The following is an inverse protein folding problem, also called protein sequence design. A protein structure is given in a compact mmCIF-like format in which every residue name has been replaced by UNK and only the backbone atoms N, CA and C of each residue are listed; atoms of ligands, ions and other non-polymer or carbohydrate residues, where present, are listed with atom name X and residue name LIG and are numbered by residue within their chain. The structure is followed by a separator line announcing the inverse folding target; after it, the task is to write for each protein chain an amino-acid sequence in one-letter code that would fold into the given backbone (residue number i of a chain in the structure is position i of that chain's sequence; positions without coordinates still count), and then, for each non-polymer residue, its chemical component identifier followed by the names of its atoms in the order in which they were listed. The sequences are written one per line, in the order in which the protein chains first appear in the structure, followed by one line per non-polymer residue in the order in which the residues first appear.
data_IF_606491909252
#
_entry.id   IF_606491909252
#
_cell.length_a   1.000
_cell.length_b   1.000
_cell.length_c   1.000
_cell.angle_alpha   90.00
_cell.angle_beta   90.00
_cell.angle_gamma   90.00
#
_symmetry.space_group_name_H-M   'P 1'
#
loop_
_entity.id
_entity.type
_entity.pdbx_description
1 polymer ?
#
# COMPACT_ATOMS: atom_id res chain seq x y z
N UNK A 1 7.39 -7.70 8.77
CA UNK A 1 6.00 -6.78 8.02
C UNK A 1 7.10 -5.73 7.39
N UNK A 2 6.98 -6.02 6.22
CA UNK A 2 7.44 -4.88 4.78
C UNK A 2 6.90 -3.62 5.56
N UNK A 3 7.62 -2.68 5.64
CA UNK A 3 7.48 -1.44 6.45
C UNK A 3 7.18 -0.85 5.02
N UNK A 4 5.95 -0.12 5.70
CA UNK A 4 5.37 1.28 4.72
C UNK A 4 6.65 1.78 4.05
N UNK A 5 7.07 1.90 3.26
CA UNK A 5 7.62 2.92 2.28
C UNK A 5 6.69 4.64 2.22
N UNK A 6 7.48 5.44 2.98
CA UNK A 6 6.67 6.86 2.83
C UNK A 6 6.94 7.15 0.93
N UNK A 7 5.75 7.53 0.24
CA UNK A 7 5.93 8.68 -1.01
C UNK A 7 5.80 9.60 -1.08
N UNK A 8 7.04 10.68 -1.69
CA UNK A 8 6.73 12.11 -2.41
C UNK A 8 5.74 11.87 -2.95
N UNK A 9 4.72 12.89 -2.79
CA UNK A 9 3.16 13.03 -3.42
C UNK A 9 3.44 14.69 -3.73
N UNK A 10 3.41 15.40 -4.67
CA UNK A 10 3.22 17.15 -5.07
C UNK A 10 1.81 17.21 -5.36
N UNK A 11 0.47 16.73 -4.64
CA UNK A 11 -0.87 17.79 -4.72
C UNK A 11 -0.51 18.40 -3.61
N UNK A 12 -1.52 19.69 -3.94
CA UNK A 12 -1.83 20.50 -3.05
C UNK A 12 -2.90 20.42 -1.92
N UNK A 13 -2.55 19.37 -1.67
CA UNK A 13 -3.25 18.85 -0.33
C UNK A 13 -1.82 17.98 0.55
N UNK A 14 -0.76 17.74 -0.25
CA UNK A 14 -0.01 16.89 0.41
C UNK A 14 0.91 17.68 1.89
N UNK A 15 1.03 18.96 2.22
CA UNK A 15 1.55 19.02 3.79
C UNK A 15 0.00 19.35 4.64
N UNK A 16 -1.30 19.32 4.17
CA UNK A 16 -2.14 19.35 4.81
C UNK A 16 -3.11 17.71 5.04
N UNK A 17 -2.72 16.85 6.22
CA UNK A 17 -3.77 15.72 6.42
C UNK A 17 -4.91 16.30 7.39
N UNK A 18 -5.81 15.47 6.10
CA UNK A 18 -7.50 16.13 6.79
C UNK A 18 -8.22 15.24 7.63
N UNK A 19 -7.19 14.35 8.11
CA UNK A 19 -7.62 13.03 8.94
C UNK A 19 -6.23 13.11 9.97
N UNK A 20 -6.64 12.26 11.36
CA UNK A 20 -5.61 11.64 11.57
C UNK A 20 -5.16 10.84 11.51
N UNK A 21 -4.20 10.31 11.10
CA UNK A 21 -3.71 8.26 10.27
C UNK A 21 -4.70 7.44 10.87
N UNK A 22 -5.12 7.38 12.23
CA UNK A 22 -5.79 6.39 12.68
C UNK A 22 -6.78 6.25 12.27
N UNK A 23 -7.40 7.84 11.42
CA UNK A 23 -8.93 7.48 10.67
C UNK A 23 -9.31 8.08 9.68
N UNK A 24 -7.85 7.53 9.08
CA UNK A 24 -8.18 8.61 7.79
C UNK A 24 -8.99 7.98 6.54
N UNK A 25 -9.72 8.31 5.21
CA UNK A 25 -10.16 7.64 4.42
C UNK A 25 -9.39 7.34 3.28
N UNK A 26 -8.74 6.39 2.81
CA UNK A 26 -8.20 6.12 2.13
C UNK A 26 -8.43 4.86 1.01
N UNK A 27 -7.74 4.99 -0.22
CA UNK A 27 -7.79 3.89 -1.03
C UNK A 27 -6.76 2.79 -1.02
N UNK A 28 -6.77 1.57 -0.87
CA UNK A 28 -5.73 0.47 -0.53
C UNK A 28 -5.84 -0.24 -2.09
N UNK A 29 -4.65 -0.07 -2.94
CA UNK A 29 -4.84 -0.32 -4.08
C UNK A 29 -3.54 -1.62 -4.31
N UNK A 30 -3.84 -2.80 -4.95
CA UNK A 30 -3.23 -4.14 -4.44
C UNK A 30 -2.77 -3.99 -5.76
N UNK A 31 -1.31 -4.56 -6.34
CA UNK A 31 -0.83 -4.79 -7.60
C UNK A 31 -0.28 -6.12 -7.85
N UNK A 32 -0.69 -7.21 -8.73
CA UNK A 32 -0.38 -8.23 -9.15
C UNK A 32 0.01 -7.81 -10.22
N UNK A 33 1.44 -8.86 -10.77
CA UNK A 33 2.22 -8.28 -11.95
C UNK A 33 2.01 -9.74 -12.80
N UNK A 34 1.61 -9.50 -14.69
CA UNK A 34 1.17 -10.72 -15.25
C UNK A 34 2.37 -12.04 -15.07
N UNK A 35 3.05 -12.16 -14.42
CA UNK A 35 3.83 -12.84 -14.45
C UNK A 35 4.10 -13.63 -12.93
N UNK A 36 3.10 -12.53 -12.00
CA UNK A 36 2.83 -13.24 -10.79
C UNK A 36 3.99 -13.32 -9.77
N UNK A 37 5.16 -12.34 -10.07
CA UNK A 37 5.91 -12.21 -9.02
C UNK A 37 6.25 -11.95 -7.76
N UNK A 38 6.79 -12.69 -7.16
CA UNK A 38 6.50 -12.83 -5.47
C UNK A 38 7.58 -11.22 -4.77
N UNK A 39 8.45 -11.03 -5.63
CA UNK A 39 9.36 -9.69 -4.89
C UNK A 39 9.24 -8.69 -5.63
N UNK A 40 8.74 -7.79 -4.49
CA UNK A 40 8.41 -6.64 -4.74
C UNK A 40 8.69 -4.91 -5.11
N UNK A 41 9.95 -5.46 -4.91
CA UNK A 41 11.20 -4.10 -5.01
C UNK A 41 11.48 -3.20 -6.46
N UNK A 42 11.18 -4.59 -7.12
CA UNK A 42 11.82 -4.55 -8.79
C UNK A 42 10.33 -3.84 -9.31
N UNK A 43 9.63 -4.32 -9.16
CA UNK A 43 8.42 -3.95 -10.04
C UNK A 43 7.73 -2.02 -8.94
N UNK A 44 8.11 -2.30 -7.96
CA UNK A 44 7.82 -0.83 -7.07
C UNK A 44 8.28 0.46 -7.63
N UNK A 45 9.72 0.13 -8.12
CA UNK A 45 10.49 0.70 -9.17
C UNK A 45 10.45 1.54 -10.30
N UNK A 46 9.85 0.41 -10.61
CA UNK A 46 8.99 0.78 -11.79
C UNK A 46 7.52 1.41 -11.88
N UNK A 47 6.94 1.27 -10.96
CA UNK A 47 5.46 1.51 -11.28
C UNK A 47 5.02 2.78 -10.14
N UNK A 48 5.72 2.71 -9.44
CA UNK A 48 5.10 4.18 -8.16
C UNK A 48 5.15 5.32 -9.38
N UNK A 49 6.40 5.63 -9.61
CA UNK A 49 6.60 7.03 -10.61
C UNK A 49 5.47 7.12 -11.38
N UNK A 50 5.06 6.45 -11.91
CA UNK A 50 3.87 6.52 -12.82
C UNK A 50 2.64 6.49 -12.41
N UNK A 51 2.47 5.41 -11.06
CA UNK A 51 0.96 6.37 -9.93
C UNK A 51 1.21 7.40 -9.68
N UNK A 52 2.44 8.45 -9.21
CA UNK A 52 2.74 9.63 -8.91
C UNK A 52 2.62 10.17 -9.32
N UNK A 53 2.65 9.93 -10.79
CA UNK A 53 2.41 10.89 -11.80
C UNK A 53 0.98 11.12 -12.12
N UNK A 54 0.46 10.47 -12.12
CA UNK A 54 -1.25 10.42 -12.35
C UNK A 54 -2.29 10.82 -11.08
N UNK A 55 -1.88 10.39 -10.16
CA UNK A 55 -2.29 11.00 -8.73
C UNK A 55 -2.26 12.76 -8.50
N UNK A 56 -1.04 13.13 -9.34
CA UNK A 56 -0.45 14.31 -9.62
C UNK A 56 -1.17 14.90 -10.39
N UNK A 57 -1.66 14.19 -11.44
CA UNK A 57 -2.81 14.99 -12.47
C UNK A 57 -3.84 14.93 -11.85
N UNK A 58 -4.44 14.41 -11.76
CA UNK A 58 -6.02 14.08 -11.24
C UNK A 58 -6.67 14.11 -9.95
N UNK A 59 -5.61 14.30 -8.86
CA UNK A 59 -5.93 14.28 -7.39
C UNK A 59 -5.21 15.45 -6.52
N UNK A 60 -5.33 16.12 -6.95
CA UNK A 60 -4.37 17.34 -6.65
C UNK A 60 -5.21 18.15 -5.35
N UNK A 61 -6.65 17.71 -5.33
CA UNK A 61 -7.52 18.40 -4.18
C UNK A 61 -7.90 17.28 -3.57
N UNK A 62 -7.24 16.23 -3.86
CA UNK A 62 -8.18 14.89 -3.07
C UNK A 62 -7.04 14.11 -2.50
N UNK A 63 -5.71 13.65 -3.00
CA UNK A 63 -4.94 12.84 -2.10
C UNK A 63 -3.67 13.96 -1.54
N UNK A 64 -3.65 13.63 -0.27
CA UNK A 64 -2.57 14.32 1.23
C UNK A 64 -1.69 13.72 1.60
N UNK A 65 -1.42 12.45 0.84
CA UNK A 65 -0.06 11.36 0.73
C UNK A 65 -0.49 10.14 0.39
N UNK A 66 0.74 9.37 0.25
CA UNK A 66 0.96 8.26 -0.08
C UNK A 66 1.64 7.10 0.76
N UNK A 67 1.49 6.34 1.27
CA UNK A 67 3.34 5.01 1.18
C UNK A 67 2.81 3.69 0.58
N UNK A 68 3.83 3.28 0.03
CA UNK A 68 3.71 1.48 -0.38
C UNK A 68 4.33 0.42 0.85
N UNK A 69 3.49 -0.32 0.42
CA UNK A 69 3.68 -1.62 0.96
C UNK A 69 4.48 -2.79 -0.17
N UNK A 70 5.41 -2.76 0.84
CA UNK A 70 6.67 -3.91 -1.32
C UNK A 70 6.76 -5.25 -0.06
N UNK A 71 6.18 -6.25 -1.20
CA UNK A 71 6.16 -7.71 -0.92
C UNK A 71 7.41 -8.21 -0.85
N UNK A 72 7.87 -8.89 0.55
CA UNK A 72 8.99 -9.25 0.62
C UNK A 72 9.24 -10.36 0.82
N UNK A 73 10.41 -11.80 0.45
CA UNK A 73 10.12 -12.72 -0.05
C UNK A 73 11.68 -13.52 1.11
N UNK A 74 10.83 -14.38 2.20
CA UNK A 74 12.04 -14.55 3.00
C UNK A 74 12.20 -16.29 2.19
N UNK A 75 13.98 -15.98 2.62
CA UNK A 75 14.53 -17.57 2.06
C UNK A 75 13.87 -18.59 3.51
N UNK A 76 13.93 -18.59 4.26
CA UNK A 76 13.59 -19.69 5.22
C UNK A 76 12.01 -19.51 5.46
N UNK A 77 11.43 -18.67 5.38
CA UNK A 77 9.89 -18.70 5.63
C UNK A 77 8.95 -17.91 4.37
N UNK A 78 8.07 -19.27 3.88
CA UNK A 78 7.04 -18.76 3.18
C UNK A 78 5.69 -17.93 3.54
N UNK A 79 6.49 -16.92 3.88
CA UNK A 79 5.00 -15.89 4.50
C UNK A 79 3.44 -15.73 3.80
N UNK A 80 3.95 -15.92 2.31
CA UNK A 80 2.35 -15.53 1.87
C UNK A 80 1.58 -17.22 1.91
N UNK A 81 2.31 -18.12 2.14
CA UNK A 81 1.40 -19.79 2.68
C UNK A 81 1.10 -19.33 3.97
N UNK A 82 1.89 -19.10 4.93
CA UNK A 82 1.85 -18.59 6.40
C UNK A 82 0.22 -18.27 6.60
N UNK A 83 0.10 -17.24 5.71
CA UNK A 83 -1.25 -16.34 5.67
C UNK A 83 -2.49 -16.98 5.23
N UNK A 84 -2.29 -18.23 4.51
CA UNK A 84 -3.58 -18.47 4.27
C UNK A 84 -3.45 -18.50 2.57
N UNK A 85 -2.18 -17.70 1.85
CA UNK A 85 -2.46 -17.32 0.30
C UNK A 85 -1.83 -18.29 -0.82
N UNK A 86 -1.57 -19.75 -0.47
CA UNK A 86 -0.86 -20.29 -1.08
C UNK A 86 -1.49 -20.56 -2.42
N UNK A 87 -2.79 -20.74 -2.45
CA UNK A 87 -3.67 -20.71 -3.76
C UNK A 87 -3.65 -19.27 -4.49
N UNK A 88 -3.68 -17.98 -4.08
CA UNK A 88 -4.40 -16.63 -4.21
C UNK A 88 -3.11 -16.03 -4.86
N UNK A 89 -3.36 -15.12 -5.38
CA UNK A 89 -1.99 -14.51 -6.32
C UNK A 89 -1.53 -13.38 -5.48
N UNK A 90 0.02 -13.43 -5.84
CA UNK A 90 1.14 -12.26 -5.21
C UNK A 90 0.48 -11.29 -5.66
N UNK A 91 0.68 -10.40 -4.47
CA UNK A 91 0.44 -8.57 -4.50
C UNK A 91 1.89 -8.22 -4.38
N UNK A 92 2.95 -7.99 -5.10
CA UNK A 92 3.79 -7.28 -5.57
C UNK A 92 3.99 -5.86 -4.51
N UNK A 93 2.94 -5.19 -4.90
CA UNK A 93 2.76 -4.05 -4.25
C UNK A 93 1.56 -3.83 -3.50
N UNK A 94 1.42 -3.08 -2.28
CA UNK A 94 0.29 -2.10 -2.14
C UNK A 94 0.31 -0.74 -1.96
N UNK A 95 -0.12 -0.28 -2.65
CA UNK A 95 -0.04 1.51 -1.84
C UNK A 95 -1.50 1.55 -1.38
N UNK A 96 -1.13 2.57 -0.38
CA UNK A 96 -2.43 3.07 0.48
C UNK A 96 -2.30 4.65 -0.05
N UNK A 97 -3.47 5.43 -0.37
CA UNK A 97 -3.24 6.54 -0.38
C UNK A 97 -4.40 7.18 0.26
N UNK A 98 -4.07 8.32 0.49
CA UNK A 98 -4.47 9.01 1.81
C UNK A 98 -5.27 10.09 0.74
N UNK A 99 -6.73 10.15 0.88
CA UNK A 99 -7.70 10.93 0.47
C UNK A 99 -8.26 11.59 1.60
N UNK A 100 -8.56 12.66 1.17
CA UNK A 100 -9.47 14.01 2.02
C UNK A 100 -10.69 13.17 2.31
N UNK A 101 -11.54 12.37 1.47
CA UNK A 101 -12.58 11.97 2.19
C UNK A 101 -13.38 11.07 0.55
N UNK A 102 -14.57 10.44 1.01
CA UNK A 102 -15.36 9.99 0.21
C UNK A 102 -15.62 10.39 -1.38
N UNK A 103 -15.20 11.74 -1.48
CA UNK A 103 -15.90 12.67 -2.62
C UNK A 103 -14.61 12.70 -3.37
N UNK A 104 -13.89 11.75 -2.98
CA UNK A 104 -12.62 12.13 -3.47
C UNK A 104 -12.85 10.85 -4.82
N UNK A 105 -13.02 9.89 -4.39
CA UNK A 105 -13.34 8.45 -5.62
C UNK A 105 -12.93 8.45 -6.55
N UNK A 106 -13.92 9.51 -7.28
CA UNK A 106 -14.04 9.44 -8.90
C UNK A 106 -12.82 9.77 -9.21
N UNK A 107 -11.94 11.00 -8.73
CA UNK A 107 -10.58 11.29 -8.98
C UNK A 107 -9.33 9.69 -8.95
N UNK A 108 -9.57 9.43 -7.85
CA UNK A 108 -8.98 8.38 -7.82
C UNK A 108 -8.92 7.46 -8.68
N UNK A 109 -10.54 6.50 -9.14
CA UNK A 109 -10.94 6.02 -10.41
C UNK A 109 -9.95 6.27 -11.92
N UNK A 110 -9.86 7.54 -11.79
CA UNK A 110 -9.28 8.33 -13.38
C UNK A 110 -8.12 8.20 -13.43
N UNK A 111 -7.45 8.69 -11.49
CA UNK A 111 -5.95 8.26 -11.97
C UNK A 111 -5.28 7.09 -12.23
N UNK A 112 -6.31 5.73 -11.44
CA UNK A 112 -6.04 4.41 -11.40
C UNK A 112 -6.14 3.79 -12.82
N UNK A 113 -7.46 4.78 -14.43
CA UNK A 113 -7.17 4.12 -15.13
C UNK A 113 -6.46 4.31 -16.18
N UNK A 114 -5.65 5.90 -15.97
CA UNK A 114 -4.70 6.28 -16.67
C UNK A 114 -3.42 5.68 -16.44
N UNK A 115 -3.10 5.22 -14.96
CA UNK A 115 -1.91 4.57 -14.18
C UNK A 115 -2.02 3.25 -14.75
N UNK A 116 -3.30 2.62 -15.16
CA UNK A 116 -3.48 0.94 -15.63
C UNK A 116 -2.97 1.20 -17.32
N UNK A 117 -3.36 1.92 -17.87
CA UNK A 117 -2.95 2.24 -19.15
C UNK A 117 -1.56 2.70 -19.51
N UNK A 118 -1.07 3.06 -18.45
CA UNK A 118 0.55 3.43 -18.76
C UNK A 118 1.36 2.00 -17.85
N UNK A 119 1.38 1.50 -17.21
CA UNK A 119 1.50 0.78 -16.06
C UNK A 119 1.21 -0.93 -17.12
N UNK A 120 0.43 -1.15 -17.92
CA UNK A 120 -0.21 -2.35 -18.82
C UNK A 120 0.66 -3.30 -19.21
N UNK A 121 2.05 -3.41 -19.16
CA UNK A 121 3.46 -4.63 -19.50
C UNK A 121 3.78 -4.72 -17.84
N UNK A 122 3.32 -4.07 -16.54
CA UNK A 122 3.98 -4.41 -15.65
C UNK A 122 2.59 -5.13 -14.23
N UNK A 123 1.59 -4.52 -14.92
CA UNK A 123 0.67 -4.70 -14.02
C UNK A 123 -0.77 -5.23 -14.61
N UNK A 124 -1.09 -6.49 -13.74
CA UNK A 124 -2.26 -7.50 -14.32
C UNK A 124 -3.36 -6.60 -13.86
N UNK A 125 -4.07 -6.04 -14.75
CA UNK A 125 -5.13 -5.01 -14.20
C UNK A 125 -6.85 -6.19 -14.40
N UNK A 126 -6.56 -7.54 -14.61
CA UNK A 126 -7.81 -8.49 -14.13
C UNK A 126 -7.74 -8.92 -12.93
N UNK A 127 -6.57 -8.86 -12.71
CA UNK A 127 -6.20 -9.13 -10.52
C UNK A 127 -6.11 -8.11 -10.06
N UNK A 128 -5.53 -7.10 -10.29
CA UNK A 128 -5.31 -6.04 -9.66
C UNK A 128 -6.52 -5.06 -9.05
N UNK A 129 -6.46 -4.88 -7.96
CA UNK A 129 -7.89 -4.17 -7.64
C UNK A 129 -7.40 -3.20 -6.72
N UNK A 130 -8.79 -2.21 -6.54
CA UNK A 130 -8.50 -0.63 -5.54
C UNK A 130 -10.05 -1.10 -4.65
N UNK A 131 -9.44 -0.96 -3.25
CA UNK A 131 -10.09 -0.87 -1.97
C UNK A 131 -10.26 0.30 -1.39
N UNK A 132 -11.67 1.13 -1.52
CA UNK A 132 -11.80 2.36 -0.94
C UNK A 132 -11.82 2.00 0.65
N UNK A 133 -11.45 2.19 1.73
CA UNK A 133 -11.99 2.15 3.32
C UNK A 133 -11.53 3.51 4.12
N UNK A 134 -12.01 3.28 5.38
CA UNK A 134 -11.37 4.23 6.58
C UNK A 134 -10.63 3.77 7.32
N UNK A 135 -9.69 3.82 7.99
CA UNK A 135 -8.23 3.35 8.97
C UNK A 135 -9.50 3.51 10.44
N UNK A 136 -8.76 2.29 11.35
CA UNK A 136 -9.38 2.45 12.53
C UNK A 136 -8.75 1.69 13.50
N UNK A 137 -8.56 2.29 14.60
CA UNK A 137 -7.79 2.29 15.63
C UNK A 137 -7.97 0.93 16.10
N UNK A 138 -7.21 0.25 16.57
CA UNK A 138 -7.26 -1.28 16.99
C UNK A 138 -6.92 -1.03 18.30
N UNK A 139 -7.72 -0.78 19.46
CA UNK A 139 -7.60 -1.31 20.99
C UNK A 139 -8.37 -2.24 21.60
N UNK A 140 -7.54 -2.52 22.34
CA UNK A 140 -7.96 -3.27 23.41
C UNK A 140 -8.45 -2.28 24.40
N UNK A 141 -9.75 -2.42 23.90
CA UNK A 141 -10.72 -1.14 24.99
C UNK A 141 -10.45 -1.26 26.49
N UNK A 142 -10.39 -2.84 27.01
CA UNK A 142 -10.33 -2.89 28.40
C UNK A 142 -9.20 -2.48 29.18
N UNK A 143 -8.29 -2.72 28.52
CA UNK A 143 -6.93 -2.37 28.93
C UNK A 143 -6.14 -0.93 28.46
N UNK A 144 -7.04 -0.01 27.46
CA UNK A 144 -6.58 0.63 27.03
C UNK A 144 -4.66 0.47 26.10
N UNK A 145 -4.45 -0.50 25.43
CA UNK A 145 -3.64 -1.00 24.86
C UNK A 145 -3.48 -0.82 23.14
N UNK A 146 -2.87 -0.17 22.73
CA UNK A 146 -2.83 -0.06 21.13
C UNK A 146 -1.97 -0.92 20.52
N UNK A 147 -2.53 -1.46 19.55
CA UNK A 147 -1.61 -2.38 18.79
C UNK A 147 -0.08 -1.61 18.86
N UNK A 148 0.92 -2.68 19.34
CA UNK A 148 2.37 -2.21 19.19
C UNK A 148 2.96 -2.92 17.92
N UNK A 149 4.04 -2.18 17.31
CA UNK A 149 4.86 -2.80 16.10
C UNK A 149 5.75 -3.60 17.15
N UNK A 150 6.16 -3.07 18.12
CA UNK A 150 7.54 -4.12 18.96
C UNK A 150 6.90 -5.39 19.02
N UNK A 151 5.34 -6.33 19.20
CA UNK A 151 4.96 -7.16 19.38
C UNK A 151 4.89 -8.31 17.92
N UNK A 152 5.43 -7.47 16.77
CA UNK A 152 5.54 -8.30 15.84
C UNK A 152 6.62 -9.65 15.12
N UNK A 153 6.35 -10.56 15.24
CA UNK A 153 7.29 -11.58 14.40
C UNK A 153 8.14 -10.44 13.51
N UNK A 154 9.49 -10.97 14.21
CA UNK A 154 11.13 -10.42 13.04
C UNK A 154 11.32 -12.10 12.78
N UNK A 155 11.95 -11.52 11.23
CA UNK A 155 12.22 -12.31 10.68
C UNK A 155 13.77 -11.79 10.11
N UNK A 156 15.01 -12.83 11.10
CA UNK A 156 16.46 -12.12 10.18
C UNK A 156 16.99 -12.22 9.07
N UNK A 157 16.22 -12.50 8.03
CA UNK A 157 17.11 -12.53 6.96
C UNK A 157 15.76 -11.03 6.31
N UNK A 158 15.00 -10.68 6.62
CA UNK A 158 14.18 -9.82 6.11
C UNK A 158 14.63 -8.29 6.78
N UNK A 159 14.75 -6.99 6.17
CA UNK A 159 15.01 -5.70 7.28
C UNK A 159 14.12 -5.03 7.79
N UNK A 160 14.29 -4.88 8.82
CA UNK A 160 13.92 -3.99 10.48
C UNK A 160 14.77 -4.49 11.70
N UNK A 161 14.25 -3.99 12.91
CA UNK A 161 15.11 -4.43 14.23
C UNK A 161 14.73 -5.43 14.36
N UNK A 162 15.26 -6.27 14.95
CA UNK A 162 15.22 -7.26 15.87
C UNK A 162 15.02 -7.65 17.51
N UNK A 163 13.99 -7.95 18.38
CA UNK A 163 13.89 -8.00 19.51
C UNK A 163 13.94 -9.27 19.58
N UNK A 164 14.18 -10.51 18.96
CA UNK A 164 14.65 -11.39 19.35
C UNK A 164 16.28 -11.67 19.15
N UNK A 165 17.28 -11.91 20.49
CA UNK A 165 18.16 -12.20 20.51
C UNK A 165 18.65 -13.66 20.99
#
# INVERSE_FOLDING_TARGET
MAREKKLSVSTRLASEPTAQPDYATVAMYFISTPDNQPNGHTVEAHITPLLIKELEKYCQDEVWGACANVAEVSEHFDLHAYFGGSDLPNYAVVYKIYMKNQASVPSIRMAQKEFEAVARQHVDTGVSFLLFSKEALILDVGNNIKFSLDRQPVFADLPGPSHLK
#
